data_IF_623542397447
#
_entry.id   IF_623542397447
#
_cell.length_a   1.000
_cell.length_b   1.000
_cell.length_c   1.000
_cell.angle_alpha   90.00
_cell.angle_beta   90.00
_cell.angle_gamma   90.00
#
_symmetry.space_group_name_H-M   'P 1'
#
loop_
_entity.id
_entity.type
_entity.pdbx_description
1 polymer ?
#
# COMPACT_ATOMS: atom_id res chain seq x y z
N UNK A 1 -17.56 27.29 -19.91
CA UNK A 1 -17.15 26.30 -20.29
C UNK A 1 -18.00 24.86 -19.09
N UNK A 2 -18.77 24.45 -19.99
CA UNK A 2 -19.98 23.45 -19.31
C UNK A 2 -18.69 22.63 -18.30
N UNK A 3 -19.41 22.22 -16.67
CA UNK A 3 -18.07 21.55 -16.16
C UNK A 3 -18.54 20.29 -16.55
N UNK A 4 -16.85 19.50 -16.56
CA UNK A 4 -17.31 17.86 -17.22
C UNK A 4 -18.19 16.83 -16.04
N UNK A 5 -18.44 17.48 -14.99
CA UNK A 5 -19.39 16.93 -13.54
C UNK A 5 -21.09 17.45 -14.53
N UNK A 6 -20.86 18.75 -15.08
CA UNK A 6 -22.82 18.82 -15.32
C UNK A 6 -22.93 18.53 -16.21
N UNK A 7 -22.25 17.49 -17.59
CA UNK A 7 -23.53 17.22 -18.34
C UNK A 7 -23.53 15.28 -18.32
N UNK A 8 -23.37 15.75 -16.84
CA UNK A 8 -23.64 13.88 -16.42
C UNK A 8 -25.05 13.93 -15.63
N UNK A 9 -25.43 15.09 -15.45
CA UNK A 9 -26.92 15.20 -14.99
C UNK A 9 -28.07 15.49 -16.04
N UNK A 10 -27.93 14.44 -16.26
CA UNK A 10 -29.35 14.66 -17.43
C UNK A 10 -31.16 14.76 -16.66
N UNK A 11 -31.34 15.48 -17.63
CA UNK A 11 -32.87 16.35 -17.06
C UNK A 11 -34.03 15.48 -16.40
N UNK A 12 -33.33 13.94 -16.10
CA UNK A 12 -34.63 13.01 -15.81
C UNK A 12 -34.30 12.21 -14.50
N UNK A 13 -33.16 13.28 -13.56
CA UNK A 13 -33.21 12.28 -12.38
C UNK A 13 -32.49 10.67 -12.42
N UNK A 14 -32.14 10.23 -13.87
CA UNK A 14 -32.38 8.48 -13.43
C UNK A 14 -30.78 8.17 -14.01
N UNK A 15 -30.16 9.32 -14.48
CA UNK A 15 -28.99 9.43 -15.67
C UNK A 15 -27.34 9.07 -14.91
N UNK A 16 -27.30 9.14 -13.77
CA UNK A 16 -26.05 9.13 -13.07
C UNK A 16 -26.03 8.22 -12.33
N UNK A 17 -26.09 7.23 -12.50
CA UNK A 17 -26.18 6.02 -11.16
C UNK A 17 -24.73 5.58 -12.16
N UNK A 18 -23.53 4.72 -11.40
CA UNK A 18 -22.72 4.21 -11.94
C UNK A 18 -22.76 2.75 -12.53
N UNK A 19 -22.80 2.10 -13.44
CA UNK A 19 -23.45 0.94 -13.69
C UNK A 19 -22.48 -0.34 -13.60
N UNK A 20 -23.20 -0.70 -12.37
CA UNK A 20 -23.23 -1.84 -11.39
C UNK A 20 -22.03 -3.22 -12.28
N UNK A 21 -22.36 -3.13 -13.23
CA UNK A 21 -21.89 -4.24 -14.04
C UNK A 21 -20.62 -4.36 -14.51
N UNK A 22 -20.24 -3.06 -14.40
CA UNK A 22 -18.53 -2.74 -14.07
C UNK A 22 -17.68 -3.23 -12.86
N UNK A 23 -18.60 -3.57 -12.21
CA UNK A 23 -17.86 -3.77 -10.62
C UNK A 23 -18.19 -5.84 -10.23
N UNK A 24 -19.11 -5.80 -10.92
CA UNK A 24 -20.00 -6.94 -10.18
C UNK A 24 -19.00 -8.42 -10.69
N UNK A 25 -18.27 -8.63 -11.68
CA UNK A 25 -17.75 -9.68 -12.20
C UNK A 25 -16.48 -9.52 -11.80
N UNK A 26 -16.36 -9.38 -10.69
CA UNK A 26 -14.55 -9.13 -9.81
C UNK A 26 -13.54 -8.89 -9.98
N UNK A 27 -12.64 -8.61 -9.72
CA UNK A 27 -11.37 -7.48 -9.43
C UNK A 27 -10.90 -7.17 -10.68
N UNK A 28 -10.88 -8.16 -11.22
CA UNK A 28 -9.89 -7.63 -12.59
C UNK A 28 -10.48 -7.23 -13.66
N UNK A 29 -11.78 -7.69 -13.49
CA UNK A 29 -12.52 -6.92 -14.71
C UNK A 29 -13.11 -5.49 -14.34
N UNK A 30 -13.57 -5.27 -12.50
CA UNK A 30 -13.60 -4.25 -12.02
C UNK A 30 -12.56 -3.43 -12.26
N UNK A 31 -11.22 -3.72 -12.22
CA UNK A 31 -9.99 -2.70 -12.32
C UNK A 31 -9.74 -2.60 -13.99
N UNK A 32 -9.62 -2.81 -14.82
CA UNK A 32 -10.22 -2.63 -16.32
C UNK A 32 -10.97 -1.94 -16.26
N UNK A 33 -12.57 -1.56 -15.90
CA UNK A 33 -13.73 -1.07 -16.26
C UNK A 33 -13.81 0.31 -15.24
N UNK A 34 -12.67 0.61 -14.37
CA UNK A 34 -12.46 1.89 -13.34
C UNK A 34 -11.41 2.38 -14.80
N UNK A 35 -11.10 2.54 -15.53
CA UNK A 35 -9.68 2.65 -16.26
C UNK A 35 -10.33 4.26 -16.80
N UNK A 36 -10.63 5.77 -16.89
CA UNK A 36 -11.25 6.43 -18.00
C UNK A 36 -12.28 6.83 -16.98
N UNK A 37 -12.86 6.57 -15.74
CA UNK A 37 -13.70 6.82 -15.05
C UNK A 37 -13.45 7.84 -14.36
N UNK A 38 -14.52 8.56 -13.36
CA UNK A 38 -13.91 9.95 -12.89
C UNK A 38 -14.34 9.38 -11.31
N UNK A 39 -13.52 9.83 -10.43
CA UNK A 39 -13.23 9.82 -8.93
C UNK A 39 -13.97 11.21 -8.68
N UNK A 40 -14.69 11.33 -8.08
CA UNK A 40 -15.35 12.77 -7.72
C UNK A 40 -15.57 13.28 -6.12
N UNK A 41 -14.89 14.33 -5.94
CA UNK A 41 -15.15 14.87 -4.42
C UNK A 41 -16.15 15.78 -4.27
N UNK A 42 -17.37 15.81 -3.70
CA UNK A 42 -18.15 16.69 -3.75
C UNK A 42 -17.92 17.64 -2.35
N UNK A 43 -17.92 19.00 -2.28
CA UNK A 43 -17.79 19.99 -1.10
C UNK A 43 -18.40 20.40 -0.83
N UNK A 44 -19.01 20.95 0.51
CA UNK A 44 -20.34 21.78 1.15
C UNK A 44 -20.44 23.29 0.37
N UNK A 45 -19.16 23.83 -0.54
CA UNK A 45 -19.75 24.83 -0.39
C UNK A 45 -20.51 24.52 -2.22
N UNK A 46 -20.62 23.18 -2.96
CA UNK A 46 -20.97 22.85 -3.67
C UNK A 46 -20.09 23.26 -4.86
N UNK A 47 -19.15 22.95 -4.63
CA UNK A 47 -18.09 23.28 -6.05
C UNK A 47 -17.60 21.63 -5.72
N UNK A 48 -17.10 21.04 -6.86
CA UNK A 48 -16.54 19.53 -6.87
C UNK A 48 -15.09 19.73 -7.29
N UNK A 49 -14.14 18.50 -6.89
CA UNK A 49 -12.66 18.13 -7.11
C UNK A 49 -12.80 16.44 -7.94
N UNK A 50 -12.38 16.60 -9.21
CA UNK A 50 -12.69 15.51 -9.68
C UNK A 50 -11.25 15.00 -10.46
N UNK A 51 -11.08 13.29 -10.60
CA UNK A 51 -9.49 12.78 -11.12
C UNK A 51 -10.10 12.04 -12.09
N UNK A 52 -9.85 11.79 -13.17
CA UNK A 52 -9.93 10.77 -13.98
C UNK A 52 -8.81 9.41 -13.68
N UNK A 53 -9.27 8.43 -13.57
CA UNK A 53 -8.79 6.77 -12.99
C UNK A 53 -7.58 6.49 -14.35
N UNK A 54 -6.45 6.97 -13.90
CA UNK A 54 -4.97 6.25 -14.42
C UNK A 54 -4.51 4.94 -14.17
N UNK A 55 -4.88 4.57 -12.87
CA UNK A 55 -4.00 3.63 -12.49
C UNK A 55 -4.72 2.48 -11.38
N UNK A 56 -4.98 1.42 -11.75
CA UNK A 56 -5.63 0.56 -10.85
C UNK A 56 -4.58 -0.47 -10.33
N UNK A 57 -4.86 -1.32 -8.88
CA UNK A 57 -4.58 -2.81 -9.12
C UNK A 57 -5.76 -3.84 -8.21
N UNK A 58 -5.80 -5.00 -8.57
CA UNK A 58 -6.59 -6.14 -8.16
C UNK A 58 -6.49 -6.50 -7.09
N UNK A 59 -7.37 -7.02 -6.33
CA UNK A 59 -7.21 -8.05 -5.00
C UNK A 59 -8.30 -8.92 -5.02
N UNK A 60 -8.01 -10.10 -4.89
CA UNK A 60 -9.58 -10.45 -4.69
C UNK A 60 -9.10 -11.85 -3.10
N UNK A 61 -9.78 -12.25 -2.42
CA UNK A 61 -10.13 -13.23 -1.32
C UNK A 61 -8.64 -14.28 -1.86
N UNK A 62 -8.56 -14.87 -3.16
CA UNK A 62 -7.66 -15.69 -3.53
C UNK A 62 -5.84 -15.19 -3.33
N UNK A 63 -5.99 -14.04 -3.06
CA UNK A 63 -4.70 -13.54 -3.62
C UNK A 63 -4.18 -13.03 -2.21
N UNK A 64 -2.48 -13.92 -2.37
CA UNK A 64 -1.50 -13.57 -1.11
C UNK A 64 -1.27 -12.19 -0.87
N UNK A 65 -1.72 -11.86 -1.63
CA UNK A 65 -0.65 -10.06 -1.59
C UNK A 65 -2.06 -9.10 -0.88
N UNK A 66 -3.64 -9.97 -0.86
CA UNK A 66 -4.71 -9.14 -0.63
C UNK A 66 -4.91 -9.27 0.62
N UNK A 67 -5.40 -7.81 1.29
CA UNK A 67 -5.99 -7.85 2.93
C UNK A 67 -7.32 -9.08 2.82
N UNK A 68 -7.63 -9.72 2.03
CA UNK A 68 -8.96 -10.59 2.22
C UNK A 68 -8.23 -11.90 2.06
N UNK A 69 -6.89 -12.07 2.03
CA UNK A 69 -6.37 -13.78 1.94
C UNK A 69 -6.61 -14.40 2.85
N UNK A 70 -6.71 -14.09 4.37
CA UNK A 70 -6.60 -14.55 5.35
C UNK A 70 -8.39 -14.65 6.61
N UNK A 71 -9.10 -14.36 5.22
CA UNK A 71 -10.52 -13.95 5.40
C UNK A 71 -10.98 -12.93 5.81
N UNK A 72 -12.16 -12.42 6.47
CA UNK A 72 -12.97 -11.52 7.25
C UNK A 72 -12.35 -10.75 8.16
N UNK A 73 -12.25 -9.48 8.60
CA UNK A 73 -11.57 -9.22 9.93
C UNK A 73 -12.60 -8.16 9.68
N UNK A 74 -12.32 -7.04 11.27
CA UNK A 74 -13.00 -5.96 11.41
C UNK A 74 -12.30 -4.84 10.36
N UNK A 75 -11.43 -4.84 10.14
CA UNK A 75 -10.15 -3.79 9.14
C UNK A 75 -10.99 -3.95 7.89
N UNK A 76 -11.08 -4.99 7.42
CA UNK A 76 -11.54 -5.52 5.71
C UNK A 76 -12.85 -5.82 5.74
N UNK A 77 -13.63 -5.53 6.32
CA UNK A 77 -14.68 -6.08 6.44
C UNK A 77 -16.12 -5.37 5.13
N UNK A 78 -15.61 -3.89 5.05
CA UNK A 78 -15.80 -3.55 3.34
C UNK A 78 -15.79 -4.54 2.37
N UNK A 79 -14.31 -4.76 2.24
CA UNK A 79 -13.91 -5.59 1.07
C UNK A 79 -14.98 -6.80 0.65
N UNK A 80 -15.78 -7.02 2.07
CA UNK A 80 -16.66 -8.36 2.10
C UNK A 80 -17.93 -8.17 1.86
N UNK A 81 -18.76 -7.14 1.68
CA UNK A 81 -19.65 -6.44 1.28
C UNK A 81 -20.23 -5.88 -0.14
N UNK A 82 -21.17 -5.13 -0.15
CA UNK A 82 -21.55 -5.11 -1.82
C UNK A 82 -20.58 -4.14 -2.61
N UNK A 83 -20.69 -4.55 -4.05
CA UNK A 83 -19.77 -3.66 -5.07
C UNK A 83 -20.00 -2.03 -4.49
N UNK A 84 -18.62 -1.19 -5.06
CA UNK A 84 -19.15 -0.21 -5.31
C UNK A 84 -19.16 0.52 -3.98
N UNK A 85 -18.43 0.31 -3.15
CA UNK A 85 -18.42 1.38 -1.39
C UNK A 85 -16.65 1.13 -1.79
N UNK A 86 -16.45 2.13 -1.37
CA UNK A 86 -14.80 2.32 -0.27
C UNK A 86 -14.12 1.80 0.74
N UNK A 87 -13.50 0.94 0.38
CA UNK A 87 -12.71 0.75 1.15
C UNK A 87 -11.29 1.41 1.56
N UNK A 88 -11.55 2.45 2.26
CA UNK A 88 -10.32 3.23 3.04
C UNK A 88 -9.91 2.27 4.04
N UNK A 89 -8.47 2.39 4.11
CA UNK A 89 -7.32 1.65 4.87
C UNK A 89 -6.03 2.74 4.97
N UNK A 90 -5.33 2.94 6.54
CA UNK A 90 -4.32 4.19 6.70
C UNK A 90 -3.10 2.46 6.83
N UNK A 91 -2.04 3.40 6.38
CA UNK A 91 -0.70 2.59 5.26
C UNK A 91 0.07 3.49 5.96
N UNK A 92 1.10 2.45 6.33
CA UNK A 92 2.51 3.19 6.58
C UNK A 92 2.47 4.11 7.67
N UNK A 93 1.32 4.31 8.47
CA UNK A 93 1.52 5.36 9.87
C UNK A 93 0.90 7.05 9.37
N UNK A 94 1.03 7.36 8.54
CA UNK A 94 0.85 8.80 7.50
C UNK A 94 -0.09 8.70 6.28
N UNK A 95 -0.36 7.75 5.88
CA UNK A 95 -0.95 7.76 4.67
C UNK A 95 -2.25 6.94 4.05
N UNK A 96 -3.45 7.60 3.65
CA UNK A 96 -4.71 6.79 3.17
C UNK A 96 -4.41 6.39 1.68
N UNK A 97 -4.94 5.02 1.94
CA UNK A 97 -5.80 4.40 0.53
C UNK A 97 -7.32 3.92 0.14
N UNK A 98 -7.31 4.31 -0.58
CA UNK A 98 -8.91 4.19 -1.39
C UNK A 98 -8.60 3.02 -2.33
N UNK A 99 -9.87 1.46 -2.34
CA UNK A 99 -10.12 0.64 -2.83
C UNK A 99 -11.81 0.70 -3.29
N UNK A 100 -11.86 0.61 -4.32
CA UNK A 100 -13.63 0.18 -4.84
C UNK A 100 -13.67 -1.19 -4.71
N UNK A 101 -14.99 -1.59 -4.02
CA UNK A 101 -14.86 -2.82 -3.48
C UNK A 101 -15.77 -3.24 -4.56
N UNK A 102 -15.68 -4.69 -5.14
CA UNK A 102 -16.15 -5.52 -6.22
C UNK A 102 -16.49 -7.28 -6.27
N UNK A 103 -16.78 -7.96 -6.77
CA UNK A 103 -17.31 -9.08 -7.00
C UNK A 103 -18.66 -9.09 -6.39
N UNK A 104 -18.84 -10.52 -5.80
CA UNK A 104 -20.05 -10.68 -5.37
C UNK A 104 -19.84 -10.62 -3.64
N UNK A 105 -21.11 -10.52 -3.07
CA UNK A 105 -21.49 -9.86 -1.30
C UNK A 105 -20.80 -10.93 -0.89
N UNK A 106 -20.12 -11.45 0.62
CA UNK A 106 -19.12 -12.46 1.09
C UNK A 106 -18.00 -12.88 0.37
N UNK A 107 -17.48 -12.32 -0.73
CA UNK A 107 -16.21 -12.86 -1.48
C UNK A 107 -15.38 -11.18 -1.38
N UNK A 108 -14.20 -11.38 -0.47
CA UNK A 108 -13.48 -10.15 -0.01
C UNK A 108 -12.65 -9.87 -1.28
N UNK A 109 -13.29 -8.71 -1.79
CA UNK A 109 -12.93 -8.39 -3.32
C UNK A 109 -13.13 -6.48 -3.70
N UNK A 110 -11.56 -6.02 -4.35
CA UNK A 110 -11.93 -4.62 -4.53
C UNK A 110 -10.77 -4.46 -5.29
N UNK A 111 -10.47 -3.35 -6.08
CA UNK A 111 -9.68 -2.53 -6.68
C UNK A 111 -8.94 -1.38 -5.84
N UNK A 112 -7.66 -1.39 -6.07
CA UNK A 112 -7.22 0.18 -5.35
C UNK A 112 -7.05 0.90 -6.48
N UNK A 113 -7.56 2.34 -6.09
CA UNK A 113 -7.36 3.19 -6.84
C UNK A 113 -5.51 4.32 -6.35
N UNK A 114 -4.47 3.87 -7.77
CA UNK A 114 -3.76 4.26 -6.94
C UNK A 114 -3.13 5.75 -7.78
N UNK A 115 -3.84 5.90 -8.84
CA UNK A 115 -3.32 7.39 -9.70
C UNK A 115 -4.34 7.92 -9.94
N UNK A 116 -4.63 9.17 -10.50
CA UNK A 116 -5.89 9.58 -11.16
C UNK A 116 -5.05 10.85 -12.07
N UNK A 117 -5.79 11.75 -13.15
CA UNK A 117 -5.46 12.78 -13.68
C UNK A 117 -5.99 13.71 -13.55
N UNK A 118 -6.00 15.00 -12.92
CA UNK A 118 -7.34 15.93 -11.98
C UNK A 118 -7.75 16.53 -13.57
N UNK A 119 -8.61 16.36 -13.68
CA UNK A 119 -9.60 17.32 -14.24
C UNK A 119 -10.83 18.51 -13.92
N UNK A 120 -10.99 17.97 -12.98
CA UNK A 120 -11.41 19.37 -12.46
C UNK A 120 -11.21 19.91 -10.81
N UNK A 121 -11.78 21.28 -10.30
CA UNK A 121 -11.18 21.39 -9.04
C UNK A 121 -9.46 21.16 -8.94
N UNK A 122 -8.76 21.70 -9.02
CA UNK A 122 -7.42 21.49 -9.35
C UNK A 122 -7.28 22.16 -8.47
N UNK A 123 -7.39 23.75 -8.35
CA UNK A 123 -6.65 24.62 -7.39
C UNK A 123 -6.79 24.35 -5.86
N UNK A 124 -8.01 23.38 -5.34
CA UNK A 124 -8.41 23.15 -4.25
C UNK A 124 -7.88 22.00 -4.06
N UNK A 125 -7.39 20.79 -5.06
CA UNK A 125 -6.32 19.89 -4.75
C UNK A 125 -5.27 20.20 -4.21
N UNK A 126 -4.48 21.20 -5.04
CA UNK A 126 -3.40 21.78 -4.80
C UNK A 126 -3.49 22.62 -3.22
N UNK A 127 -4.24 23.18 -3.15
CA UNK A 127 -4.50 23.66 -1.55
C UNK A 127 -4.30 22.94 -0.34
N UNK A 128 -5.47 21.84 -0.31
CA UNK A 128 -4.62 20.59 0.41
C UNK A 128 -3.76 19.48 0.39
N UNK A 129 -2.74 19.80 -0.52
CA UNK A 129 -1.49 18.87 -0.79
C UNK A 129 -0.47 20.11 -0.70
N UNK A 130 -0.84 21.25 -0.47
CA UNK A 130 0.25 22.36 0.37
C UNK A 130 1.26 22.88 -0.84
N UNK A 131 0.32 23.45 -2.13
CA UNK A 131 0.68 24.59 -2.90
C UNK A 131 1.37 23.31 -4.28
N UNK A 132 1.54 21.52 -4.16
CA UNK A 132 2.05 20.93 -5.17
C UNK A 132 1.18 20.81 -6.28
N UNK A 133 1.74 20.78 -7.14
CA UNK A 133 0.84 21.07 -8.10
C UNK A 133 1.66 19.87 -9.24
N UNK A 134 1.53 19.97 -10.78
CA UNK A 134 1.68 18.85 -11.85
C UNK A 134 1.43 17.20 -11.46
N UNK A 135 1.93 16.11 -11.94
CA UNK A 135 1.89 15.07 -12.08
C UNK A 135 2.14 14.34 -10.62
N UNK A 136 2.56 14.94 -9.26
CA UNK A 136 3.12 14.89 -8.13
C UNK A 136 1.46 14.98 -7.35
N UNK A 137 0.23 15.79 -8.03
CA UNK A 137 -0.75 15.96 -7.17
C UNK A 137 -1.85 14.99 -6.87
N UNK A 138 -1.31 14.02 -8.40
CA UNK A 138 -2.46 12.95 -7.77
C UNK A 138 -1.64 11.43 -8.52
N UNK A 139 -0.78 11.41 -8.83
CA UNK A 139 0.18 10.65 -9.37
C UNK A 139 0.91 9.31 -8.07
N UNK A 140 -0.07 8.82 -7.50
CA UNK A 140 0.04 7.94 -6.16
C UNK A 140 -1.06 7.67 -4.93
N UNK A 141 -0.93 6.53 -4.71
CA UNK A 141 -2.34 6.38 -3.37
C UNK A 141 -2.48 6.92 -2.55
N UNK A 142 -1.52 7.30 -1.85
CA UNK A 142 -1.77 8.75 -1.04
C UNK A 142 -1.95 10.04 -1.05
N UNK A 143 -1.15 10.09 -2.77
CA UNK A 143 -0.98 11.21 -2.94
C UNK A 143 -2.78 11.51 -3.54
N UNK A 144 -3.27 10.84 -4.09
CA UNK A 144 -4.44 11.09 -4.50
C UNK A 144 -5.31 11.33 -3.36
N UNK A 145 -5.41 10.20 -2.11
CA UNK A 145 -6.50 10.07 -1.11
C UNK A 145 -6.22 11.23 -0.63
N UNK A 146 -5.20 12.44 -0.65
CA UNK A 146 -4.66 13.78 0.01
C UNK A 146 -5.21 15.09 -0.71
N UNK A 147 -5.23 15.19 -2.17
CA UNK A 147 -5.47 15.73 -3.15
C UNK A 147 -7.71 15.85 -3.14
N UNK A 148 -8.02 14.51 -3.09
CA UNK A 148 -9.28 14.43 -2.49
C UNK A 148 -10.21 14.15 -1.23
N UNK A 149 -8.68 14.50 -0.38
CA UNK A 149 -9.42 14.93 1.40
C UNK A 149 -10.13 13.40 1.66
N UNK A 150 -9.60 12.16 1.36
CA UNK A 150 -9.99 10.94 1.12
C UNK A 150 -9.35 10.13 2.74
N UNK A 151 -9.98 9.81 3.47
CA UNK A 151 -9.77 9.16 5.05
C UNK A 151 -10.95 8.41 5.59
N UNK A 152 -10.25 7.75 6.93
CA UNK A 152 -11.50 6.86 7.30
C UNK A 152 -12.61 7.08 7.33
N UNK A 153 -13.20 8.34 7.55
CA UNK A 153 -14.67 8.82 7.52
C UNK A 153 -15.22 8.53 6.53
N UNK A 154 -14.78 7.97 5.32
CA UNK A 154 -15.17 7.48 4.14
C UNK A 154 -15.36 6.37 4.00
N UNK A 155 -14.64 5.33 5.20
CA UNK A 155 -14.48 3.81 5.15
C UNK A 155 -16.46 3.12 5.17
N UNK A 156 -16.62 2.36 3.89
CA UNK A 156 -17.65 1.44 3.81
C UNK A 156 -18.63 2.44 3.01
N UNK A 157 -17.91 3.73 2.38
CA UNK A 157 -19.10 5.10 1.91
C UNK A 157 -19.42 4.39 0.57
N UNK A 158 -20.73 4.64 -0.05
CA UNK A 158 -21.67 4.29 -1.24
C UNK A 158 -20.83 5.00 -2.23
N UNK A 159 -19.93 4.51 -2.96
CA UNK A 159 -19.05 5.53 -4.18
C UNK A 159 -20.56 5.87 -5.67
N UNK A 160 -21.93 5.63 -5.23
CA UNK A 160 -22.68 6.40 -5.88
C UNK A 160 -23.07 7.68 -5.43
N UNK A 161 -23.18 7.66 -4.08
CA UNK A 161 -23.35 9.17 -3.22
C UNK A 161 -22.65 10.18 -3.22
N UNK A 162 -22.92 11.38 -3.04
CA UNK A 162 -21.95 12.17 -1.85
C UNK A 162 -21.40 11.85 -1.03
N UNK A 163 -20.41 12.54 -0.14
CA UNK A 163 -18.96 13.01 -0.78
C UNK A 163 -18.56 12.76 -1.80
N UNK A 164 -18.52 11.36 -2.34
CA UNK A 164 -17.13 10.64 -2.96
C UNK A 164 -17.81 9.90 -3.81
N UNK A 165 -17.99 9.94 -5.08
CA UNK A 165 -19.11 9.28 -5.97
C UNK A 165 -18.01 9.06 -7.57
N UNK A 166 -18.38 7.95 -7.79
CA UNK A 166 -17.62 7.59 -8.86
C UNK A 166 -18.79 7.46 -10.68
N UNK A 167 -18.06 7.92 -11.75
CA UNK A 167 -18.69 8.87 -12.64
C UNK A 167 -18.75 7.41 -13.77
N UNK A 168 -19.19 7.35 -14.65
CA UNK A 168 -18.44 6.60 -15.42
C UNK A 168 -17.97 7.57 -16.89
N UNK A 169 -16.97 6.98 -17.09
CA UNK A 169 -16.33 7.55 -18.33
C UNK A 169 -15.42 5.96 -18.84
N UNK A 170 -15.40 6.86 -20.60
CA UNK A 170 -14.33 5.52 -21.33
C UNK A 170 -13.11 6.19 -21.50
N UNK A 171 -12.60 5.60 -21.98
CA UNK A 171 -10.92 5.51 -22.32
C UNK A 171 -11.03 6.60 -23.66
N UNK A 172 -10.01 7.63 -23.99
CA UNK A 172 -9.70 8.48 -24.59
C UNK A 172 -9.39 7.98 -26.03
N UNK A 173 -10.01 8.14 -27.23
CA UNK A 173 -9.35 7.68 -28.46
C UNK A 173 -7.72 7.56 -28.63
N UNK A 174 -8.15 6.42 -28.53
CA UNK A 174 -6.36 5.84 -28.74
C UNK A 174 -5.42 5.25 -27.62
N UNK A 175 -5.78 5.66 -26.44
CA UNK A 175 -5.69 5.07 -25.19
C UNK A 175 -5.62 3.87 -25.18
N UNK A 176 -4.47 3.32 -24.53
CA UNK A 176 -4.08 1.53 -24.35
C UNK A 176 -4.12 1.43 -23.17
N UNK A 177 -4.81 0.31 -22.72
CA UNK A 177 -4.43 -0.06 -20.91
C UNK A 177 -3.07 -1.50 -20.91
N UNK A 178 -2.29 -1.27 -20.03
CA UNK A 178 -1.13 -1.96 -20.02
C UNK A 178 -1.38 -2.85 -18.52
N UNK A 179 -0.86 -3.87 -18.22
CA UNK A 179 -0.88 -4.70 -17.38
C UNK A 179 0.57 -4.76 -16.84
N UNK A 180 0.73 -4.92 -15.50
CA UNK A 180 2.28 -4.49 -15.34
C UNK A 180 2.22 -5.44 -13.48
N UNK A 181 2.91 -5.92 -13.17
CA UNK A 181 3.09 -6.66 -11.79
C UNK A 181 2.65 -5.34 -11.17
N UNK A 182 2.22 -5.73 -9.78
CA UNK A 182 1.52 -4.78 -8.50
C UNK A 182 3.22 -4.00 -7.78
N UNK A 183 2.77 -2.66 -7.19
CA UNK A 183 4.05 -2.00 -6.27
C UNK A 183 3.43 -2.45 -5.22
N UNK A 184 4.50 -2.09 -4.68
CA UNK A 184 4.69 -2.86 -2.79
C UNK A 184 4.06 -3.86 -2.64
N UNK A 185 3.92 -5.15 -3.12
CA UNK A 185 3.71 -5.92 -2.35
C UNK A 185 4.72 -7.20 -2.33
N UNK A 186 5.04 -8.36 -1.39
CA UNK A 186 6.38 -9.29 -1.46
C UNK A 186 5.79 -10.66 -1.98
N UNK A 187 3.92 -11.03 -1.55
CA UNK A 187 3.78 -12.28 -2.17
C UNK A 187 2.69 -12.02 -3.24
N UNK A 188 2.63 -12.62 -4.42
CA UNK A 188 2.20 -13.10 -5.47
C UNK A 188 2.54 -11.52 -6.56
N UNK A 189 3.69 -11.17 -6.38
CA UNK A 189 4.44 -10.04 -6.74
C UNK A 189 4.54 -10.23 -8.24
N UNK A 190 4.84 -11.55 -9.03
CA UNK A 190 4.59 -12.00 -10.15
C UNK A 190 3.23 -11.66 -11.50
N UNK A 191 2.43 -11.87 -10.68
CA UNK A 191 0.90 -11.54 -10.91
C UNK A 191 0.53 -9.99 -11.51
N UNK A 192 0.26 -10.13 -13.24
CA UNK A 192 0.06 -8.53 -13.42
C UNK A 192 -0.95 -8.17 -13.08
N UNK A 193 -1.29 -8.14 -12.01
CA UNK A 193 -2.86 -7.22 -11.48
C UNK A 193 -2.89 -5.69 -11.47
N UNK A 194 -1.74 -5.17 -12.00
CA UNK A 194 -1.56 -3.62 -11.84
C UNK A 194 -2.06 -3.27 -13.56
N UNK A 195 -3.09 -2.11 -13.63
CA UNK A 195 -3.39 -1.66 -15.61
C UNK A 195 -3.06 -0.84 -14.98
N UNK A 196 -2.41 0.18 -15.98
CA UNK A 196 -2.34 1.98 -16.59
C UNK A 196 -2.98 2.02 -17.45
N UNK A 197 -3.29 3.29 -18.05
CA UNK A 197 -3.67 3.87 -19.06
C UNK A 197 -1.74 4.11 -19.43
N UNK A 198 -1.73 3.29 -20.22
CA UNK A 198 0.09 3.43 -21.31
C UNK A 198 -0.01 4.62 -21.75
N UNK A 199 1.62 5.58 -21.54
CA UNK A 199 1.71 6.49 -21.69
C UNK A 199 0.69 8.07 -20.91
N UNK A 200 0.10 7.54 -19.98
CA UNK A 200 -0.27 8.91 -19.62
C UNK A 200 0.73 9.38 -18.31
N UNK A 201 0.69 10.44 -17.90
CA UNK A 201 1.59 11.23 -17.06
C UNK A 201 1.39 10.89 -15.79
N UNK A 202 0.35 10.91 -15.24
CA UNK A 202 0.16 10.56 -13.98
C UNK A 202 -0.43 8.98 -13.56
N UNK A 203 0.33 8.10 -14.23
CA UNK A 203 0.60 6.87 -13.91
C UNK A 203 1.94 7.01 -12.76
N UNK A 204 1.47 6.60 -11.82
CA UNK A 204 2.52 6.56 -10.99
C UNK A 204 3.87 6.15 -11.04
N UNK A 205 5.10 6.61 -10.79
CA UNK A 205 6.35 6.47 -10.96
C UNK A 205 6.98 5.23 -10.77
N UNK A 206 6.92 4.27 -11.49
CA UNK A 206 7.55 2.87 -11.35
C UNK A 206 8.60 2.18 -12.43
N UNK A 207 9.67 1.76 -12.20
CA UNK A 207 10.45 0.91 -13.17
C UNK A 207 9.39 -0.45 -13.69
N UNK A 208 8.56 -0.47 -12.92
CA UNK A 208 7.70 -1.68 -13.69
C UNK A 208 6.96 -1.23 -14.91
N UNK A 209 6.58 0.04 -15.26
CA UNK A 209 5.94 0.67 -15.70
C UNK A 209 6.42 0.60 -17.89
N UNK A 210 7.78 0.28 -17.32
CA UNK A 210 8.48 -0.63 -18.93
C UNK A 210 8.22 -1.39 -19.05
N UNK A 211 7.22 -2.58 -18.23
CA UNK A 211 7.31 -3.84 -18.64
C UNK A 211 5.71 -3.84 -19.00
N UNK A 212 4.85 -2.97 -19.08
CA UNK A 212 3.72 -2.81 -19.50
C UNK A 212 3.64 -3.85 -20.60
N UNK A 213 3.02 -4.80 -20.67
CA UNK A 213 1.77 -5.54 -21.89
C UNK A 213 0.96 -5.11 -22.15
N UNK A 214 0.80 -4.59 -23.52
CA UNK A 214 -0.89 -3.89 -23.44
C UNK A 214 -1.62 -5.41 -23.09
N UNK A 215 -3.23 -5.00 -22.64
CA UNK A 215 -4.19 -5.72 -22.33
C UNK A 215 -4.57 -5.41 -24.22
N UNK A 216 -4.75 -6.63 -24.66
CA UNK A 216 -5.55 -7.11 -26.12
C UNK A 216 -7.02 -6.87 -26.32
N UNK A 217 -7.63 -6.31 -26.98
CA UNK A 217 -9.39 -6.42 -26.37
C UNK A 217 -9.90 -7.63 -26.83
N UNK A 218 -8.88 -8.30 -27.37
CA UNK A 218 -9.26 -9.46 -28.16
C UNK A 218 -9.20 -10.73 -27.30
N UNK A 219 -8.36 -10.65 -26.37
CA UNK A 219 -8.28 -12.06 -24.99
C UNK A 219 -9.48 -11.09 -24.30
N UNK A 220 -10.24 -12.50 -23.62
CA UNK A 220 -10.60 -12.40 -22.52
C UNK A 220 -10.11 -12.49 -21.43
N UNK A 221 -10.05 -11.35 -20.16
CA UNK A 221 -9.18 -12.09 -19.20
C UNK A 221 -9.82 -13.58 -18.83
N UNK A 222 -9.08 -14.62 -19.02
CA UNK A 222 -9.56 -16.06 -18.94
C UNK A 222 -9.69 -15.69 -17.32
N UNK A 223 -10.26 -15.91 -16.88
CA UNK A 223 -10.14 -16.36 -15.36
C UNK A 223 -9.22 -17.50 -14.93
N UNK A 224 -8.09 -17.22 -14.86
CA UNK A 224 -7.67 -18.65 -13.83
C UNK A 224 -8.12 -19.03 -13.01
N UNK A 225 -9.40 -19.50 -13.42
CA UNK A 225 -9.86 -21.07 -12.71
C UNK A 225 -8.78 -21.84 -12.32
N UNK A 226 -8.21 -21.64 -10.90
CA UNK A 226 -7.35 -22.67 -10.44
C UNK A 226 -8.36 -23.04 -8.91
N UNK A 227 -8.52 -24.38 -9.50
CA UNK A 227 -8.94 -25.64 -8.48
C UNK A 227 -10.27 -24.98 -7.54
N UNK A 228 -11.58 -25.72 -7.81
CA UNK A 228 -12.50 -26.01 -6.89
C UNK A 228 -11.91 -27.25 -7.42
N UNK A 229 -11.64 -27.67 -6.01
CA UNK A 229 -11.40 -29.02 -5.39
C UNK A 229 -12.07 -29.12 -3.85
N UNK A 230 -13.20 -29.64 -3.85
CA UNK A 230 -14.13 -29.84 -2.06
C UNK A 230 -13.25 -29.65 -0.88
N UNK A 231 -14.10 -28.87 -0.57
CA UNK A 231 -13.46 -28.23 1.36
C UNK A 231 -13.70 -29.90 1.81
N UNK A 232 -11.86 -29.83 1.97
CA UNK A 232 -11.51 -30.80 3.47
C UNK A 232 -11.14 -30.17 4.29
N UNK A 233 -11.44 -30.38 5.86
CA UNK A 233 -11.26 -29.90 6.92
C UNK A 233 -9.63 -30.25 7.40
N UNK A 234 -8.88 -29.35 8.44
CA UNK A 234 -7.76 -29.55 8.70
C UNK A 234 -7.04 -30.58 8.70
N UNK A 235 -6.03 -30.78 8.49
CA UNK A 235 -5.09 -32.28 9.33
C UNK A 235 -3.68 -30.87 9.28
N UNK A 236 -3.41 -31.74 10.73
CA UNK A 236 -2.32 -31.76 11.30
C UNK A 236 -1.29 -32.16 10.18
N UNK A 237 0.34 -31.29 10.85
CA UNK A 237 1.69 -31.64 10.95
C UNK A 237 2.09 -32.70 10.31
N UNK A 238 2.94 -32.16 8.94
CA UNK A 238 4.18 -32.89 8.75
C UNK A 238 5.20 -32.53 7.70
N UNK A 239 6.48 -32.04 7.91
CA UNK A 239 7.91 -31.06 7.10
C UNK A 239 8.49 -33.07 6.80
N UNK A 240 8.15 -33.08 5.43
CA UNK A 240 9.70 -33.74 5.28
C UNK A 240 10.17 -32.84 3.82
N UNK A 241 11.50 -32.80 3.51
CA UNK A 241 12.77 -31.88 3.53
C UNK A 241 12.97 -31.86 2.36
N UNK A 242 13.51 -30.85 2.04
CA UNK A 242 15.47 -30.23 1.19
C UNK A 242 15.63 -31.63 -0.31
N UNK A 243 15.19 -30.51 -1.31
CA UNK A 243 16.29 -30.74 -2.73
C UNK A 243 16.11 -29.57 -3.80
N UNK A 244 17.60 -28.93 -3.49
CA UNK A 244 17.89 -28.06 -4.26
C UNK A 244 18.15 -28.63 -5.75
N UNK A 245 17.96 -27.99 -7.09
CA UNK A 245 19.58 -28.24 -7.48
C UNK A 245 19.34 -26.71 -8.46
N UNK A 246 20.17 -25.77 -8.40
CA UNK A 246 20.84 -24.92 -9.45
C UNK A 246 20.45 -24.02 -10.20
N UNK A 247 20.94 -23.02 -9.96
CA UNK A 247 20.62 -21.58 -11.04
C UNK A 247 22.31 -21.24 -11.66
N UNK A 248 22.23 -20.86 -12.99
CA UNK A 248 24.07 -20.58 -13.32
C UNK A 248 23.89 -18.76 -13.65
N UNK A 249 24.80 -18.05 -13.36
CA UNK A 249 25.05 -16.47 -13.29
C UNK A 249 24.02 -15.69 -13.67
N UNK A 250 24.42 -13.84 -13.70
CA UNK A 250 25.49 -13.52 -13.33
C UNK A 250 25.38 -12.82 -12.41
N UNK A 251 25.85 -12.94 -10.89
CA UNK A 251 27.15 -11.86 -10.27
C UNK A 251 27.25 -10.55 -10.06
N UNK A 252 26.96 -9.62 -9.25
CA UNK A 252 27.63 -8.54 -8.92
C UNK A 252 28.11 -8.85 -7.58
N UNK A 253 29.53 -8.61 -7.43
CA UNK A 253 30.01 -9.22 -6.77
C UNK A 253 30.14 -7.72 -5.32
N UNK A 254 29.19 -8.14 -4.31
CA UNK A 254 29.83 -6.84 -3.00
C UNK A 254 30.44 -7.63 -1.87
N UNK A 255 31.89 -7.69 -1.90
CA UNK A 255 32.23 -8.45 -0.90
C UNK A 255 31.73 -8.49 0.10
N UNK A 256 31.11 -9.69 1.32
CA UNK A 256 30.40 -9.01 2.76
C UNK A 256 31.49 -7.90 3.54
N UNK A 257 30.79 -7.47 4.08
CA UNK A 257 31.72 -6.05 5.52
C UNK A 257 31.51 -7.38 6.21
N UNK A 258 32.34 -7.64 6.73
CA UNK A 258 32.98 -8.73 8.47
C UNK A 258 33.01 -7.76 9.79
N UNK A 259 32.38 -6.43 9.78
CA UNK A 259 32.28 -5.84 10.71
C UNK A 259 31.38 -4.24 10.54
N UNK A 260 30.41 -5.01 10.18
CA UNK A 260 29.10 -3.90 10.18
C UNK A 260 29.23 -2.79 11.23
N UNK A 261 29.24 -1.68 11.17
CA UNK A 261 28.94 -0.56 12.49
C UNK A 261 27.63 -0.41 12.85
N UNK A 262 27.05 -0.59 13.71
CA UNK A 262 25.21 -0.52 14.00
C UNK A 262 25.64 0.57 14.75
N UNK A 263 24.94 1.91 14.68
CA UNK A 263 24.27 2.76 15.57
C UNK A 263 23.00 2.99 15.84
N UNK A 264 22.01 3.81 16.74
CA UNK A 264 21.24 4.12 17.27
C UNK A 264 21.13 5.91 17.03
N UNK A 265 20.34 5.90 16.75
CA UNK A 265 20.04 7.71 16.94
C UNK A 265 18.39 7.99 16.88
N UNK A 266 17.98 9.13 17.61
CA UNK A 266 16.82 9.54 17.11
C UNK A 266 16.41 10.05 16.05
N UNK A 267 15.26 9.49 15.34
CA UNK A 267 14.41 10.02 14.40
C UNK A 267 14.25 11.39 13.97
N UNK A 268 14.18 12.25 15.63
CA UNK A 268 13.76 13.62 15.42
C UNK A 268 15.37 14.29 15.36
N UNK A 269 16.59 13.62 15.65
CA UNK A 269 18.11 14.47 15.49
C UNK A 269 18.25 14.90 13.49
N UNK A 270 18.88 15.48 13.70
CA UNK A 270 19.11 16.25 12.43
C UNK A 270 20.55 14.72 11.68
N UNK A 271 19.69 14.27 10.31
CA UNK A 271 20.47 13.36 10.13
C UNK A 271 22.11 13.78 9.57
N UNK A 272 22.93 13.07 9.59
CA UNK A 272 24.18 12.76 9.28
C UNK A 272 24.85 12.18 8.04
N UNK A 273 25.69 12.67 7.42
CA UNK A 273 26.30 12.21 5.65
C UNK A 273 27.35 11.01 6.67
N UNK A 274 27.08 10.48 8.05
CA UNK A 274 28.13 9.27 8.55
C UNK A 274 27.06 8.50 9.63
N UNK A 275 25.74 8.75 8.83
CA UNK A 275 25.06 7.88 9.28
C UNK A 275 24.63 6.11 8.70
N UNK A 276 25.54 6.09 7.12
CA UNK A 276 25.58 4.90 6.53
C UNK A 276 23.72 4.61 6.53
N UNK A 277 23.16 3.21 5.79
CA UNK A 277 22.27 2.99 5.63
C UNK A 277 20.95 3.53 7.17
N UNK A 278 20.26 4.20 7.26
CA UNK A 278 18.91 4.48 8.19
C UNK A 278 18.13 3.51 7.90
N UNK A 279 17.80 2.84 8.99
CA UNK A 279 16.66 2.09 9.11
C UNK A 279 15.75 2.40 10.41
N UNK A 280 14.33 2.73 10.32
CA UNK A 280 13.50 2.94 11.15
C UNK A 280 13.37 1.83 11.79
N UNK A 281 13.22 1.28 13.51
CA UNK A 281 12.16 0.37 13.83
C UNK A 281 11.52 0.66 14.88
N UNK A 282 11.05 1.46 14.33
CA UNK A 282 9.83 1.78 15.73
C UNK A 282 8.78 0.98 14.32
N UNK A 283 7.72 0.84 15.49
CA UNK A 283 6.54 -0.11 14.28
C UNK A 283 5.35 1.42 14.08
N UNK A 284 5.25 2.47 14.51
CA UNK A 284 5.16 3.97 14.40
C UNK A 284 6.00 4.75 13.57
N UNK A 285 4.88 5.24 12.71
CA UNK A 285 5.98 6.44 11.93
C UNK A 285 6.41 7.66 12.94
N UNK A 286 7.51 8.18 13.01
CA UNK A 286 7.29 9.90 14.20
C UNK A 286 6.76 10.16 13.60
N UNK A 287 5.47 11.13 14.66
CA UNK A 287 5.15 12.30 14.48
C UNK A 287 5.24 13.29 13.59
N UNK A 288 4.81 14.30 13.22
CA UNK A 288 5.79 15.35 12.74
C UNK A 288 6.53 15.28 11.75
N UNK A 289 7.06 14.34 11.18
CA UNK A 289 8.43 13.67 10.22
C UNK A 289 7.74 13.15 8.84
N UNK A 290 8.13 13.97 7.89
CA UNK A 290 8.30 13.32 6.59
C UNK A 290 9.00 12.08 6.20
N UNK A 291 9.01 11.10 5.44
CA UNK A 291 9.94 10.74 5.35
C UNK A 291 11.13 11.22 4.52
N UNK A 292 11.32 12.22 3.72
CA UNK A 292 12.09 13.11 3.41
C UNK A 292 13.14 13.71 4.69
N UNK A 293 12.12 14.16 5.14
CA UNK A 293 13.39 15.27 6.32
C UNK A 293 13.51 14.07 7.60
N UNK A 294 13.05 12.95 7.44
CA UNK A 294 13.60 12.10 8.22
C UNK A 294 14.93 11.05 7.95
N UNK A 295 14.78 11.31 6.54
CA UNK A 295 15.75 10.25 5.59
C UNK A 295 15.97 9.09 6.10
N UNK A 296 14.94 8.45 6.23
CA UNK A 296 14.44 6.83 6.41
C UNK A 296 14.66 5.97 4.95
N UNK A 297 15.77 5.39 4.73
CA UNK A 297 16.46 4.81 3.74
C UNK A 297 15.24 3.46 3.80
N UNK A 298 15.20 2.38 5.21
CA UNK A 298 14.36 1.47 5.34
C UNK A 298 13.38 1.84 6.52
N UNK A 299 12.35 1.35 6.69
CA UNK A 299 11.32 1.17 7.46
C UNK A 299 10.96 -0.24 7.96
N UNK A 300 11.53 -0.93 8.96
CA UNK A 300 11.37 -2.46 9.45
C UNK A 300 10.46 -2.50 10.21
N UNK A 301 9.34 -2.03 10.42
CA UNK A 301 8.61 -1.59 11.42
C UNK A 301 7.84 -3.51 11.77
N UNK A 302 8.47 -4.59 11.01
CA UNK A 302 7.90 -5.89 11.63
C UNK A 302 9.17 -6.15 13.13
N UNK A 303 10.29 -5.92 12.95
CA UNK A 303 11.28 -6.11 13.94
C UNK A 303 10.82 -5.33 15.06
N UNK A 304 10.00 -4.38 15.15
CA UNK A 304 9.43 -3.51 16.51
C UNK A 304 8.91 -4.48 17.52
N UNK A 305 9.21 -4.31 18.58
CA UNK A 305 8.51 -4.43 19.86
C UNK A 305 6.86 -4.86 19.43
N UNK A 306 5.81 -5.49 19.85
CA UNK A 306 4.34 -5.83 19.60
C UNK A 306 3.62 -4.93 20.11
N UNK A 307 2.75 -4.56 19.65
CA UNK A 307 1.62 -3.58 19.97
C UNK A 307 1.50 -3.81 21.93
N UNK A 308 0.86 -5.01 22.05
CA UNK A 308 0.81 -5.18 23.86
C UNK A 308 2.17 -5.28 24.46
N UNK A 309 3.47 -5.98 23.82
CA UNK A 309 4.53 -5.49 24.58
C UNK A 309 4.77 -3.75 24.89
N UNK A 310 4.80 -3.29 24.07
CA UNK A 310 4.91 -1.70 23.57
C UNK A 310 4.20 -1.04 24.72
N UNK A 311 2.78 -0.92 24.30
CA UNK A 311 1.25 -0.59 25.71
C UNK A 311 2.08 -0.90 26.94
N UNK A 312 2.67 -1.94 26.96
CA UNK A 312 3.15 -2.97 28.67
C UNK A 312 4.21 -2.16 29.59
N UNK A 313 5.18 -1.77 28.21
CA UNK A 313 6.55 -0.95 28.76
C UNK A 313 6.42 0.34 28.95
N UNK A 314 5.31 1.28 28.32
CA UNK A 314 5.08 2.64 28.40
C UNK A 314 5.72 3.03 28.47
N UNK A 315 7.33 3.36 28.22
CA UNK A 315 8.21 4.16 28.97
C UNK A 315 8.40 4.28 30.39
N UNK A 316 8.16 3.28 31.09
CA UNK A 316 8.29 2.82 32.36
C UNK A 316 9.66 2.62 32.49
N UNK A 317 10.86 3.04 33.01
CA UNK A 317 12.35 2.75 33.09
C UNK A 317 12.66 1.82 33.78
N UNK A 318 11.74 1.67 34.81
CA UNK A 318 11.60 0.65 35.88
C UNK A 318 10.91 -1.16 35.20
N UNK A 319 10.58 -0.89 34.11
CA UNK A 319 10.06 -1.94 32.94
C UNK A 319 10.66 -2.61 32.72
N UNK A 320 12.05 -1.47 31.88
CA UNK A 320 13.17 -1.55 31.15
C UNK A 320 13.89 -3.38 31.07
N UNK A 321 14.55 -3.75 32.14
CA UNK A 321 14.99 -5.09 32.21
C UNK A 321 13.91 -6.04 31.31
N UNK A 322 13.13 -6.08 31.97
CA UNK A 322 11.55 -7.28 31.43
C UNK A 322 11.21 -7.35 29.99
N UNK A 323 11.05 -5.63 29.91
CA UNK A 323 11.05 -5.11 28.45
C UNK A 323 11.95 -5.46 27.31
N UNK A 324 12.78 -5.69 28.13
CA UNK A 324 14.24 -5.80 26.87
C UNK A 324 14.19 -7.85 26.78
N UNK A 325 13.94 -8.46 28.01
CA UNK A 325 13.92 -9.86 28.12
C UNK A 325 13.03 -10.30 27.43
N UNK A 326 11.70 -9.70 27.22
CA UNK A 326 10.11 -10.35 26.62
C UNK A 326 10.49 -9.83 25.07
N UNK A 327 11.10 -8.79 24.80
CA UNK A 327 11.38 -8.33 23.24
C UNK A 327 12.25 -8.85 22.41
N UNK A 328 13.66 -9.62 23.38
CA UNK A 328 14.52 -10.33 22.68
C UNK A 328 13.42 -11.68 22.45
N UNK A 329 13.03 -12.30 23.60
CA UNK A 329 11.88 -13.34 23.44
C UNK A 329 11.13 -13.37 22.16
N UNK A 330 10.43 -12.01 21.51
CA UNK A 330 10.08 -12.04 20.25
C UNK A 330 10.31 -11.43 19.20
N UNK A 331 11.72 -11.59 19.20
CA UNK A 331 12.90 -11.43 18.53
C UNK A 331 12.95 -12.98 18.02
N UNK A 332 13.34 -13.85 19.00
CA UNK A 332 13.58 -15.13 18.66
C UNK A 332 13.00 -15.85 17.45
N UNK A 333 11.47 -15.93 18.17
CA UNK A 333 10.24 -16.33 17.32
C UNK A 333 10.01 -14.96 16.13
N UNK A 334 10.91 -14.31 15.84
CA UNK A 334 10.58 -13.62 14.33
C UNK A 334 12.00 -13.98 13.23
N UNK A 335 12.51 -14.55 12.89
CA UNK A 335 13.36 -14.94 12.20
C UNK A 335 13.40 -14.36 10.82
N UNK A 336 12.39 -14.18 10.46
CA UNK A 336 12.08 -13.52 9.02
C UNK A 336 12.60 -11.90 9.07
N UNK A 337 12.17 -11.18 9.98
CA UNK A 337 12.47 -9.74 10.18
C UNK A 337 13.95 -9.60 11.04
N UNK A 338 14.31 -10.45 11.59
CA UNK A 338 15.88 -10.98 12.15
C UNK A 338 16.49 -10.96 10.80
N UNK A 339 16.26 -11.99 10.10
CA UNK A 339 17.54 -12.51 9.02
C UNK A 339 17.37 -11.03 7.73
N UNK A 340 16.12 -10.26 8.16
CA UNK A 340 16.29 -9.19 6.61
C UNK A 340 17.34 -8.06 7.49
N UNK A 341 16.52 -7.67 8.76
CA UNK A 341 17.77 -6.57 9.37
C UNK A 341 19.42 -7.29 9.29
N UNK A 342 19.65 -8.43 9.61
CA UNK A 342 21.07 -8.82 9.46
C UNK A 342 21.34 -8.81 7.93
N UNK A 343 20.77 -9.35 7.05
CA UNK A 343 21.02 -8.86 5.39
C UNK A 343 21.13 -7.10 5.11
N UNK A 344 20.69 -6.37 5.41
CA UNK A 344 20.97 -4.82 5.66
C UNK A 344 22.48 -4.47 6.65
N UNK A 345 22.00 -5.42 7.57
CA UNK A 345 23.57 -4.90 8.31
C UNK A 345 25.05 -5.57 7.56
N UNK A 346 25.01 -6.45 6.81
CA UNK A 346 25.86 -7.16 5.96
C UNK A 346 25.82 -6.63 4.46
N UNK A 347 25.20 -5.85 3.60
CA UNK A 347 25.18 -5.45 2.62
C UNK A 347 26.09 -3.75 2.84
N UNK A 348 25.96 -3.18 3.99
CA UNK A 348 26.46 -1.57 4.27
C UNK A 348 27.36 -2.07 5.27
N UNK A 349 28.57 -1.07 5.60
CA UNK A 349 29.71 -0.90 6.10
C UNK A 349 28.82 -0.11 7.37
N UNK A 350 28.01 0.23 7.84
CA UNK A 350 27.34 1.10 8.31
C UNK A 350 25.95 1.31 8.78
N UNK A 351 25.11 0.81 9.98
CA UNK A 351 23.88 0.71 9.80
C UNK A 351 23.40 1.68 11.13
N UNK A 352 22.24 2.77 11.10
CA UNK A 352 21.53 3.31 11.77
C UNK A 352 20.44 2.82 11.95
N UNK A 353 20.34 2.56 13.49
CA UNK A 353 18.89 2.53 13.70
C UNK A 353 17.84 3.59 14.63
N UNK A 354 16.82 3.72 13.82
CA UNK A 354 16.09 4.97 14.43
C UNK A 354 15.01 4.64 15.07
N UNK A 355 14.85 5.40 15.95
CA UNK A 355 13.94 5.75 17.18
C UNK A 355 12.79 6.88 17.32
N UNK A 356 11.88 7.15 17.79
CA UNK A 356 11.42 8.05 18.20
C UNK A 356 10.98 8.28 19.56
N UNK A 357 11.49 7.18 20.59
CA UNK A 357 11.51 7.27 22.12
C UNK A 357 12.16 8.90 22.51
N UNK A 358 11.60 9.42 22.83
CA UNK A 358 12.24 10.81 23.97
C UNK A 358 13.78 10.24 24.89
N UNK A 359 13.27 9.04 25.91
CA UNK A 359 14.65 8.33 26.01
C UNK A 359 15.57 7.45 25.46
N UNK A 360 16.72 7.95 25.47
CA UNK A 360 17.41 7.62 24.68
C UNK A 360 18.65 6.40 25.18
N UNK A 361 18.01 5.67 26.55
CA UNK A 361 18.48 4.62 27.54
C UNK A 361 17.65 3.55 27.48
N UNK A 362 16.42 4.12 27.47
CA UNK A 362 15.34 2.74 27.83
C UNK A 362 14.14 2.43 26.60
N UNK A 363 14.95 2.45 25.93
CA UNK A 363 14.19 1.94 24.14
C UNK A 363 14.51 0.85 23.32
N UNK A 364 13.38 0.28 22.52
CA UNK A 364 13.76 -0.90 21.81
C UNK A 364 15.13 -1.03 20.61
N UNK A 365 15.60 0.55 20.25
CA UNK A 365 16.61 0.00 19.34
C UNK A 365 18.49 -0.22 20.01
N UNK A 366 18.19 0.58 21.57
CA UNK A 366 18.58 -0.21 22.30
C UNK A 366 19.00 -1.61 22.34
N UNK A 367 17.69 -2.43 22.97
CA UNK A 367 17.96 -3.53 23.14
C UNK A 367 18.19 -4.25 21.79
N UNK A 368 17.49 -3.78 20.56
CA UNK A 368 17.79 -4.60 19.02
C UNK A 368 19.03 -4.62 19.25
N UNK A 369 19.72 -3.59 18.86
CA UNK A 369 21.17 -3.37 18.51
C UNK A 369 22.07 -4.55 19.75
N UNK A 370 21.54 -4.39 20.92
CA UNK A 370 22.32 -5.55 22.02
C UNK A 370 22.09 -7.03 21.37
N UNK A 371 20.92 -7.21 20.95
CA UNK A 371 20.53 -8.30 20.25
C UNK A 371 21.22 -8.59 19.06
N UNK A 372 21.72 -7.75 17.93
CA UNK A 372 22.06 -8.47 17.38
C UNK A 372 23.74 -8.36 17.34
N UNK A 373 24.24 -7.70 18.65
CA UNK A 373 25.83 -7.83 19.03
C UNK A 373 25.78 -9.54 19.65
N UNK A 374 25.02 -9.73 20.26
CA UNK A 374 25.26 -11.18 21.21
C UNK A 374 25.04 -12.21 20.70
N UNK A 375 25.04 -12.26 19.10
CA UNK A 375 25.18 -13.48 18.39
C UNK A 375 25.53 -13.27 16.79
#
# INVERSE_FOLDING_TARGET
MARICDEIDDENGNGNAFPMELLTQGADHAAVGLLGCLLVRDWPDGTHSAVRIVETEAYDQNDPASHTYHGRSERNRAMFGPAGHAYVYFTYGMHYCVNVTAGADGFGCGVLIRAGEPVEGIEHMQQLRGGRSGVELTNGPAELCQALAIDTSLYGHNLRMPPLRLVRASLREGERIGCTPRIGISKAAHRPRRLIIMGNPYVSSSPLNKKAVPLDAAQPMQTVAGDSTAAQAPRESAIPPSSAPQHDGDVHNSEPHMDTEIRIRRVYEEPSADDGLRVLVDRLWPRGRSKQSARVDVWLKDIAPSKNLRTWFGHIPERFDEFAARYRAELDTNPEAVSRLRGLISDHPRVTLLYGAKDNEHNNAVVLRDYLRDQ
#
